data_IF_438834528489
#
_entry.id   IF_438834528489
#
_cell.length_a   1.000
_cell.length_b   1.000
_cell.length_c   1.000
_cell.angle_alpha   90.00
_cell.angle_beta   90.00
_cell.angle_gamma   90.00
#
_symmetry.space_group_name_H-M   'P 1'
#
loop_
_entity.id
_entity.type
_entity.pdbx_description
1 polymer ?
#
# COMPACT_ATOMS: atom_id res chain seq x y z
N UNK A 1 -13.98 3.65 11.50
CA UNK A 1 -13.46 3.56 10.37
C UNK A 1 -11.53 3.84 10.65
N UNK A 2 -10.71 3.14 9.80
CA UNK A 2 -9.53 3.24 10.50
C UNK A 2 -8.84 3.94 10.20
N UNK A 3 -8.01 4.94 10.84
CA UNK A 3 -7.06 6.30 11.30
C UNK A 3 -5.72 5.90 10.22
N UNK A 4 -4.96 6.70 9.66
CA UNK A 4 -4.08 6.52 9.39
C UNK A 4 -2.83 5.91 10.78
N UNK A 5 -2.72 6.26 11.58
CA UNK A 5 -1.81 5.42 12.10
C UNK A 5 -2.31 4.55 12.58
N UNK A 6 -3.43 3.73 12.55
CA UNK A 6 -3.87 2.40 12.65
C UNK A 6 -3.24 1.55 11.50
N UNK A 7 -3.20 2.05 9.92
CA UNK A 7 -3.33 1.83 9.03
C UNK A 7 -1.53 1.21 9.08
N UNK A 8 -0.65 2.55 9.53
CA UNK A 8 0.85 2.60 9.40
C UNK A 8 1.21 1.51 10.63
N UNK A 9 0.70 1.24 11.34
CA UNK A 9 0.90 0.22 12.54
C UNK A 9 0.93 -0.95 11.79
N UNK A 10 -0.87 -0.76 11.42
CA UNK A 10 -0.75 -2.47 10.63
C UNK A 10 0.61 -3.06 9.17
N UNK A 11 0.85 -1.66 8.82
CA UNK A 11 1.59 -2.09 7.25
C UNK A 11 3.16 -2.54 8.49
N UNK A 12 3.39 -1.70 9.64
CA UNK A 12 4.73 -1.60 10.07
C UNK A 12 4.83 -3.56 10.44
N UNK A 13 3.70 -4.01 11.34
CA UNK A 13 3.68 -5.18 11.89
C UNK A 13 3.59 -6.25 11.03
N UNK A 14 2.99 -6.20 10.00
CA UNK A 14 3.26 -7.14 8.64
C UNK A 14 4.28 -7.22 7.55
N UNK A 15 5.28 -6.33 7.93
CA UNK A 15 6.35 -6.24 6.93
C UNK A 15 7.01 -7.05 6.65
N UNK A 16 7.72 -8.40 7.60
CA UNK A 16 8.06 -9.17 6.85
C UNK A 16 7.34 -10.38 6.46
N UNK A 17 5.83 -10.47 7.07
CA UNK A 17 5.06 -11.22 5.66
C UNK A 17 4.61 -10.77 4.83
N UNK A 18 4.77 -9.32 4.25
CA UNK A 18 4.60 -8.77 3.18
C UNK A 18 5.88 -9.04 2.30
N UNK A 19 7.40 -8.70 2.72
CA UNK A 19 8.31 -9.40 2.08
C UNK A 19 8.61 -10.76 1.87
N UNK A 20 8.06 -11.88 3.36
CA UNK A 20 8.03 -13.00 2.75
C UNK A 20 7.48 -13.58 1.98
N UNK A 21 6.13 -13.22 1.75
CA UNK A 21 5.08 -13.76 0.96
C UNK A 21 4.39 -13.34 0.46
N UNK A 22 4.60 -12.35 -0.33
CA UNK A 22 4.59 -10.83 -1.29
C UNK A 22 5.68 -10.45 -1.82
N UNK A 23 6.83 -10.77 -1.22
CA UNK A 23 7.64 -10.53 -2.33
C UNK A 23 8.05 -8.72 -2.32
N UNK A 24 7.11 -7.98 -1.20
CA UNK A 24 7.54 -6.30 -1.03
C UNK A 24 8.72 -5.88 -0.46
N UNK A 25 9.44 -5.55 -1.04
CA UNK A 25 10.68 -5.00 -0.63
C UNK A 25 10.05 -3.34 0.08
N UNK A 26 9.08 -2.67 -0.36
CA UNK A 26 8.80 -1.38 0.19
C UNK A 26 7.33 -1.59 0.16
N UNK A 27 6.58 -0.51 1.13
CA UNK A 27 5.36 -0.42 1.79
C UNK A 27 4.74 0.74 1.44
N UNK A 28 4.09 1.53 1.54
CA UNK A 28 3.55 3.29 2.00
C UNK A 28 2.39 3.07 1.57
N UNK A 29 1.86 4.66 2.68
CA UNK A 29 0.70 4.82 2.14
C UNK A 29 0.24 6.10 1.86
N UNK A 30 -1.00 6.13 1.00
CA UNK A 30 -0.58 7.67 0.21
C UNK A 30 -2.13 7.89 0.16
N UNK A 31 -2.41 9.15 -0.51
CA UNK A 31 -3.51 9.35 -0.83
C UNK A 31 -4.60 9.66 0.72
N UNK A 32 -6.07 9.75 0.46
CA UNK A 32 -6.37 10.13 1.70
C UNK A 32 -6.67 9.35 3.24
N UNK A 33 -5.83 8.27 2.93
CA UNK A 33 -5.70 7.95 4.17
C UNK A 33 -4.71 8.66 5.16
N UNK A 34 -3.29 8.83 4.07
CA UNK A 34 -2.02 9.46 4.48
C UNK A 34 -2.55 11.11 4.57
N UNK A 35 -3.32 11.48 4.52
CA UNK A 35 -3.88 13.05 4.33
C UNK A 35 -4.83 13.18 5.68
N UNK A 36 -5.26 12.20 6.16
CA UNK A 36 -5.87 12.02 7.43
C UNK A 36 -7.85 12.66 6.80
N UNK A 37 -7.55 12.19 5.59
CA UNK A 37 -8.85 12.73 4.70
C UNK A 37 -10.22 11.95 4.48
N UNK A 38 -9.96 10.62 4.74
CA UNK A 38 -10.51 9.88 4.52
C UNK A 38 -11.78 9.57 4.80
N UNK A 39 -12.73 9.34 4.30
CA UNK A 39 -14.69 8.41 4.92
C UNK A 39 -14.49 7.14 4.36
N UNK A 40 -16.15 6.96 4.62
CA UNK A 40 -16.13 5.82 4.90
C UNK A 40 -16.47 4.85 3.47
N UNK A 41 -16.19 5.80 2.11
CA UNK A 41 -16.23 5.15 1.24
C UNK A 41 -15.09 5.20 0.73
N UNK A 42 -13.49 5.91 1.22
CA UNK A 42 -12.69 5.95 0.85
C UNK A 42 -11.96 4.55 0.43
N UNK A 43 -11.06 4.29 -0.48
CA UNK A 43 -10.03 3.49 -0.97
C UNK A 43 -8.90 3.73 -0.41
N UNK A 44 -8.10 2.54 0.08
CA UNK A 44 -6.83 2.68 0.23
C UNK A 44 -5.79 2.91 -0.53
N UNK A 45 -4.75 3.71 -0.50
CA UNK A 45 -3.67 3.93 -1.57
C UNK A 45 -2.31 3.53 -0.64
N UNK A 46 -2.07 2.28 -1.41
CA UNK A 46 -0.76 1.66 -0.97
C UNK A 46 -0.11 1.57 -1.89
N UNK A 47 1.36 2.41 -1.93
CA UNK A 47 2.64 2.34 -2.94
C UNK A 47 3.41 1.03 -2.15
N UNK A 48 3.99 0.58 -3.30
CA UNK A 48 4.67 -0.87 -3.29
C UNK A 48 5.88 -0.75 -4.18
N UNK A 49 6.79 -1.64 -3.72
CA UNK A 49 7.72 -1.80 -4.61
C UNK A 49 8.47 -3.36 -4.34
N UNK A 50 8.44 -4.24 -5.36
CA UNK A 50 8.69 -5.46 -5.24
C UNK A 50 10.04 -5.56 -5.30
N UNK A 51 10.25 -6.97 -5.16
CA UNK A 51 11.90 -7.77 -4.86
C UNK A 51 12.25 -7.66 -6.44
N UNK A 52 13.72 -7.09 -6.59
CA UNK A 52 14.08 -7.68 -8.28
C UNK A 52 13.56 -9.09 -8.18
N UNK A 53 13.58 -9.27 -9.26
CA UNK A 53 12.95 -10.23 -10.40
C UNK A 53 12.24 -11.20 -9.91
N UNK A 54 10.77 -10.26 -9.43
CA UNK A 54 9.34 -10.52 -8.86
C UNK A 54 8.63 -11.35 -10.26
N UNK A 55 7.93 -12.65 -9.82
CA UNK A 55 7.76 -12.62 -11.14
C UNK A 55 5.82 -12.90 -10.37
N UNK A 56 4.82 -13.40 -11.48
CA UNK A 56 3.61 -12.97 -11.21
C UNK A 56 2.67 -11.96 -10.52
N UNK A 57 3.32 -10.77 -10.91
CA UNK A 57 2.81 -9.80 -10.41
C UNK A 57 1.22 -9.60 -10.30
N UNK A 58 0.36 -10.10 -11.53
CA UNK A 58 -0.69 -9.63 -11.56
C UNK A 58 -1.47 -10.90 -9.98
N UNK A 59 -1.22 -12.09 -9.91
CA UNK A 59 -1.54 -12.79 -9.00
C UNK A 59 -0.94 -12.53 -7.44
N UNK A 60 -0.31 -11.44 -7.22
CA UNK A 60 0.94 -11.38 -6.38
C UNK A 60 -0.52 -10.00 -5.45
N UNK A 61 -0.61 -9.33 -6.48
CA UNK A 61 -1.56 -7.88 -6.73
C UNK A 61 -2.73 -8.13 -5.73
N UNK A 62 -3.44 -9.63 -6.34
CA UNK A 62 -4.97 -9.43 -6.32
C UNK A 62 -4.96 -10.39 -4.53
N UNK A 63 -3.84 -11.70 -4.38
CA UNK A 63 -3.35 -12.32 -2.93
C UNK A 63 -3.32 -10.66 -2.15
N UNK A 64 -2.54 -10.01 -2.64
CA UNK A 64 -2.32 -8.81 -1.76
C UNK A 64 -3.70 -7.50 -1.46
N UNK A 65 -4.53 -7.75 -1.89
CA UNK A 65 -6.07 -7.50 -2.15
C UNK A 65 -6.98 -8.20 -1.14
N UNK A 66 -6.64 -9.05 -1.24
CA UNK A 66 -7.61 -10.20 -0.51
C UNK A 66 -7.48 -9.97 1.22
N UNK A 67 -5.87 -10.02 1.32
CA UNK A 67 -5.21 -9.96 2.68
C UNK A 67 -5.57 -8.84 3.40
N UNK A 68 -5.43 -7.26 2.41
CA UNK A 68 -6.34 -6.21 2.98
C UNK A 68 -7.87 -6.33 3.32
N UNK A 69 -8.58 -6.99 2.33
CA UNK A 69 -10.05 -6.77 2.28
C UNK A 69 -10.09 -8.02 4.03
N UNK A 70 -9.46 -9.07 4.17
CA UNK A 70 -9.59 -9.69 4.58
C UNK A 70 -9.69 -9.40 6.25
N UNK A 71 -8.16 -8.81 6.42
CA UNK A 71 -7.91 -8.45 7.76
C UNK A 71 -8.20 -6.32 8.13
N UNK A 72 -8.56 -5.73 7.07
CA UNK A 72 -8.75 -4.50 7.80
C UNK A 72 -9.98 -4.67 7.45
N UNK A 73 -10.70 -4.88 6.19
CA UNK A 73 -12.48 -5.11 5.91
C UNK A 73 -12.29 -3.81 4.91
N UNK A 74 -10.92 -3.24 4.17
CA UNK A 74 -11.16 -2.33 2.90
C UNK A 74 -10.66 -2.79 1.60
N UNK A 75 -11.00 -2.22 0.43
CA UNK A 75 -10.82 -2.61 -0.48
C UNK A 75 -9.34 -1.41 -0.71
N UNK A 76 -8.38 -1.63 -1.57
CA UNK A 76 -6.93 -1.25 -1.66
C UNK A 76 -6.58 -0.85 -3.09
N UNK A 77 -6.37 0.41 -3.51
CA UNK A 77 -5.06 0.15 -4.70
C UNK A 77 -4.15 0.20 -4.45
N UNK A 78 -3.46 -0.77 -4.87
CA UNK A 78 -1.92 -1.29 -5.42
C UNK A 78 -1.48 -0.49 -6.42
N UNK A 79 -0.32 0.42 -6.35
CA UNK A 79 0.35 1.19 -7.25
C UNK A 79 1.75 1.23 -7.13
N UNK A 80 2.64 0.73 -8.22
CA UNK A 80 4.00 0.65 -7.92
C UNK A 80 4.51 1.97 -8.16
N UNK A 81 5.98 2.48 -7.72
CA UNK A 81 6.10 3.70 -7.50
C UNK A 81 6.72 4.39 -9.11
N UNK A 82 7.73 2.70 -9.63
CA UNK A 82 8.16 3.35 -11.21
C UNK A 82 7.07 3.24 -12.06
N UNK A 83 5.77 3.05 -11.87
CA UNK A 83 4.65 3.10 -12.87
C UNK A 83 3.85 4.50 -12.80
N UNK A 84 4.31 5.41 -11.60
CA UNK A 84 3.63 6.57 -11.59
C UNK A 84 3.60 7.29 -12.35
N UNK A 85 2.38 8.13 -13.22
CA UNK A 85 3.33 9.12 -14.14
C UNK A 85 3.48 10.50 -13.94
N UNK A 86 5.23 10.67 -14.59
CA UNK A 86 5.94 11.47 -13.97
C UNK A 86 5.33 12.74 -13.56
N UNK A 87 4.60 13.47 -13.58
CA UNK A 87 3.61 14.87 -13.47
C UNK A 87 2.75 15.12 -12.22
N UNK A 88 2.77 13.20 -11.79
CA UNK A 88 1.56 13.75 -10.56
C UNK A 88 2.59 12.78 -9.51
N UNK A 89 3.67 12.42 -10.06
CA UNK A 89 4.71 11.21 -8.95
C UNK A 89 5.11 11.76 -7.88
N UNK A 90 5.76 13.58 -8.19
CA UNK A 90 5.86 14.19 -7.20
C UNK A 90 5.35 14.66 -6.13
N UNK A 91 3.55 14.38 -6.45
CA UNK A 91 3.31 15.17 -5.47
C UNK A 91 2.88 14.13 -4.80
N UNK A 92 2.54 12.77 -5.15
CA UNK A 92 2.24 11.67 -4.60
C UNK A 92 3.40 11.20 -3.59
N UNK A 93 4.40 11.18 -4.01
CA UNK A 93 6.00 10.83 -2.82
C UNK A 93 6.03 11.88 -1.71
N UNK A 94 5.53 13.06 -1.52
CA UNK A 94 5.36 14.25 -1.07
C UNK A 94 4.21 13.60 0.06
N UNK A 95 3.42 12.64 -0.11
CA UNK A 95 2.68 12.44 1.02
C UNK A 95 2.87 11.01 1.12
N UNK A 96 3.34 10.44 0.67
CA UNK A 96 3.19 8.81 1.14
C UNK A 96 4.57 8.85 2.46
N UNK A 97 3.67 8.15 2.59
CA UNK A 97 4.33 7.35 4.24
C UNK A 97 4.84 5.95 4.26
N UNK A 98 5.81 5.82 4.14
CA UNK A 98 6.50 4.74 3.91
C UNK A 98 7.06 3.83 5.48
N UNK A 99 6.16 2.76 5.73
CA UNK A 99 6.26 1.80 7.03
C UNK A 99 7.92 1.24 7.11
N UNK A 100 8.14 1.63 7.78
CA UNK A 100 9.57 1.51 8.52
C UNK A 100 9.47 -0.44 8.98
#
# INVERSE_FOLDING_TARGET
MKTRDQILDFLSQNKKLFRDKYHIDKIGLFGSYARGEQNIKSDLDILVEFEENTQDLYELKIQIKEFFKTQLGLDVDICREKYIKPRIKKDILKEAIYAD
#
